data_IF_776387962441
#
_entry.id   IF_776387962441
#
_cell.length_a   1.000
_cell.length_b   1.000
_cell.length_c   1.000
_cell.angle_alpha   90.00
_cell.angle_beta   90.00
_cell.angle_gamma   90.00
#
_symmetry.space_group_name_H-M   'P 1'
#
loop_
_entity.id
_entity.type
_entity.pdbx_description
1 polymer ?
#
# COMPACT_ATOMS: atom_id res chain seq x y z
N UNK A 1 10.65 15.66 20.51
CA UNK A 1 10.39 15.24 20.62
C UNK A 1 10.82 14.11 19.97
N UNK A 2 10.56 13.61 19.98
CA UNK A 2 11.14 13.10 19.19
C UNK A 2 10.09 12.36 18.84
N UNK A 3 10.10 12.05 18.22
CA UNK A 3 9.27 11.37 17.35
C UNK A 3 10.20 9.90 17.05
N UNK A 4 9.33 9.51 18.00
CA UNK A 4 9.21 8.02 17.94
C UNK A 4 9.07 7.75 16.52
N UNK A 5 9.93 6.63 16.18
CA UNK A 5 9.60 6.58 14.78
C UNK A 5 9.21 4.78 14.60
N UNK A 6 9.16 4.45 16.14
CA UNK A 6 9.50 2.81 15.99
C UNK A 6 7.89 2.49 15.43
N UNK A 7 7.75 1.55 14.31
CA UNK A 7 6.58 0.91 13.64
C UNK A 7 6.52 1.70 12.09
N UNK A 8 7.78 2.90 12.26
CA UNK A 8 7.55 3.21 10.97
C UNK A 8 8.05 2.66 9.91
N UNK A 9 7.36 2.20 8.57
CA UNK A 9 7.52 1.19 7.78
C UNK A 9 8.06 2.25 6.10
N UNK A 10 8.95 1.58 5.64
CA UNK A 10 9.00 2.33 3.96
C UNK A 10 8.34 1.39 3.11
N UNK A 11 7.33 2.47 2.31
CA UNK A 11 7.21 1.01 0.56
C UNK A 11 7.27 2.18 0.03
N UNK A 12 7.30 1.41 -1.51
CA UNK A 12 7.16 1.95 -2.87
C UNK A 12 6.61 2.12 -3.43
N UNK A 13 5.36 3.16 -3.56
CA UNK A 13 4.05 3.01 -4.00
C UNK A 13 4.20 3.27 -5.52
N UNK A 14 4.53 2.84 -6.67
CA UNK A 14 4.49 3.37 -7.91
C UNK A 14 6.33 3.64 -8.17
N UNK A 15 6.95 3.26 -7.43
CA UNK A 15 8.54 3.51 -7.35
C UNK A 15 8.45 4.94 -6.89
N UNK A 16 7.41 5.35 -5.80
CA UNK A 16 7.57 6.40 -4.69
C UNK A 16 8.05 5.99 -3.62
N UNK A 17 8.75 6.37 -2.76
CA UNK A 17 8.90 5.79 -1.19
C UNK A 17 7.96 6.76 -0.55
N UNK A 18 7.42 5.72 0.46
CA UNK A 18 6.69 6.58 1.17
C UNK A 18 6.80 5.84 2.61
N UNK A 19 6.33 6.64 3.61
CA UNK A 19 6.75 6.41 4.92
C UNK A 19 5.63 6.52 5.31
N UNK A 20 5.11 4.99 6.33
CA UNK A 20 3.89 4.75 7.10
C UNK A 20 4.42 4.44 8.52
N UNK A 21 3.09 5.00 9.25
CA UNK A 21 3.41 5.09 10.62
C UNK A 21 2.59 3.29 11.32
N UNK A 22 2.56 2.64 10.19
CA UNK A 22 1.94 1.34 10.50
C UNK A 22 1.98 0.34 9.25
N UNK A 23 2.48 -0.81 9.61
CA UNK A 23 2.75 -1.39 9.03
C UNK A 23 1.40 -2.77 8.38
N UNK A 24 0.56 -2.59 8.78
CA UNK A 24 -0.63 -3.17 7.74
C UNK A 24 -1.89 -2.33 7.32
N UNK A 25 -1.14 -2.25 5.88
CA UNK A 25 -1.78 -1.69 4.80
C UNK A 25 -3.37 -1.68 4.28
N UNK A 26 -4.21 -1.04 3.98
CA UNK A 26 -5.03 -1.42 2.88
C UNK A 26 -5.15 -1.00 1.28
N UNK A 27 -6.30 -2.00 1.17
CA UNK A 27 -6.64 -1.10 -0.41
C UNK A 27 -6.73 -0.26 -0.34
N UNK A 28 -7.57 0.46 0.45
CA UNK A 28 -8.62 2.03 0.27
C UNK A 28 -7.25 2.77 0.33
N UNK A 29 -6.08 2.60 1.32
CA UNK A 29 -4.98 3.10 1.89
C UNK A 29 -4.22 3.37 0.68
N UNK A 30 -3.90 2.17 0.26
CA UNK A 30 -3.23 2.65 -1.26
C UNK A 30 -3.53 3.58 -1.87
N UNK A 31 -4.72 3.02 -2.64
CA UNK A 31 -5.65 3.93 -3.56
C UNK A 31 -5.62 5.31 -3.16
N UNK A 32 -5.77 5.76 -1.98
CA UNK A 32 -5.85 7.33 -1.88
C UNK A 32 -4.13 7.81 -1.41
N UNK A 33 -3.10 6.56 -1.04
CA UNK A 33 -1.92 7.46 -1.47
C UNK A 33 -1.29 7.75 -2.89
N UNK A 34 -2.08 7.00 -3.58
CA UNK A 34 -1.17 6.43 -5.26
C UNK A 34 -2.54 7.55 -6.07
N UNK A 35 -3.55 7.60 -5.50
CA UNK A 35 -4.59 8.87 -6.25
C UNK A 35 -5.26 9.63 -5.26
N UNK A 36 -4.41 10.84 -4.33
CA UNK A 36 -5.20 11.63 -3.72
C UNK A 36 -6.26 11.96 -4.34
N UNK A 37 -7.47 12.48 -4.04
CA UNK A 37 -8.73 12.98 -4.32
C UNK A 37 -9.49 11.96 -5.29
N UNK A 38 -9.04 10.57 -5.82
CA UNK A 38 -9.95 9.89 -6.64
C UNK A 38 -11.04 10.03 -6.13
N UNK A 39 -12.13 9.68 -7.83
CA UNK A 39 -13.60 9.34 -7.10
C UNK A 39 -13.68 8.26 -6.18
N UNK A 40 -14.85 8.45 -5.10
CA UNK A 40 -14.99 7.28 -4.08
C UNK A 40 -15.50 6.37 -4.43
N UNK A 41 -16.19 5.97 -6.00
CA UNK A 41 -16.05 4.68 -6.92
C UNK A 41 -15.16 4.19 -7.55
N UNK A 42 -13.97 5.28 -7.50
CA UNK A 42 -12.85 4.31 -8.04
C UNK A 42 -12.32 3.23 -7.88
N UNK A 43 -11.83 2.27 -9.16
CA UNK A 43 -11.54 1.20 -8.59
C UNK A 43 -10.05 1.42 -8.86
N UNK A 44 -9.31 0.38 -7.75
CA UNK A 44 -7.63 0.39 -8.28
C UNK A 44 -7.19 -1.09 -8.65
N UNK A 45 -6.24 -1.47 -9.33
CA UNK A 45 -5.92 -2.88 -9.15
C UNK A 45 -4.66 -2.43 -8.60
N UNK A 46 -4.21 -3.79 -7.34
CA UNK A 46 -3.09 -3.16 -6.64
C UNK A 46 -2.35 -4.55 -6.85
N UNK A 47 -1.07 -4.73 -6.77
CA UNK A 47 -0.60 -5.65 -6.68
C UNK A 47 0.99 -5.42 -5.41
N UNK A 48 1.37 -6.32 -5.24
CA UNK A 48 2.44 -5.88 -3.89
C UNK A 48 3.64 -6.90 -4.44
N UNK A 49 4.91 -6.64 -3.86
CA UNK A 49 5.79 -7.25 -3.48
C UNK A 49 6.70 -7.23 -2.66
N UNK A 50 7.23 -8.45 -1.76
CA UNK A 50 7.87 -8.58 -1.05
C UNK A 50 7.08 -7.99 0.25
N UNK A 51 6.08 -8.89 0.32
CA UNK A 51 5.29 -8.06 1.87
C UNK A 51 5.62 -9.29 2.50
N UNK A 52 5.32 -9.54 4.22
CA UNK A 52 5.18 -10.45 4.95
C UNK A 52 4.08 -10.52 5.57
N UNK A 53 3.98 -11.46 6.60
CA UNK A 53 3.03 -12.29 7.21
C UNK A 53 1.86 -13.25 6.74
N UNK A 54 0.96 -13.25 6.39
CA UNK A 54 0.14 -14.77 6.04
C UNK A 54 0.54 -14.58 4.75
N UNK A 55 0.22 -13.45 3.98
CA UNK A 55 0.58 -12.88 2.40
C UNK A 55 1.31 -12.82 2.32
N UNK A 56 2.14 -13.24 3.05
CA UNK A 56 3.65 -12.63 2.21
C UNK A 56 4.83 -12.98 0.65
N UNK A 57 5.12 -12.48 0.18
CA UNK A 57 5.81 -12.30 -0.90
C UNK A 57 5.14 -11.28 -1.71
N UNK A 58 4.48 -11.89 -2.81
CA UNK A 58 3.78 -11.52 -3.97
C UNK A 58 2.53 -11.61 -4.24
N UNK A 59 1.73 -10.21 -4.70
CA UNK A 59 0.16 -10.85 -4.61
C UNK A 59 -0.58 -9.44 -4.85
N UNK A 60 -1.78 -9.76 -5.07
CA UNK A 60 -2.66 -9.19 -5.42
C UNK A 60 -3.56 -9.01 -4.60
N UNK A 61 -3.93 -7.06 -4.25
CA UNK A 61 -4.62 -6.74 -2.99
C UNK A 61 -5.99 -6.33 -3.58
N UNK A 62 -7.61 -6.83 -3.08
CA UNK A 62 -8.53 -6.35 -3.59
C UNK A 62 -9.24 -5.81 -2.61
N UNK A 63 -10.45 -4.85 -2.99
CA UNK A 63 -10.99 -4.07 -1.50
C UNK A 63 -12.07 -4.80 -0.81
N UNK A 64 -11.10 -4.49 0.23
CA UNK A 64 -11.39 -5.13 1.74
C UNK A 64 -10.41 -5.93 2.27
N UNK A 65 -9.52 -5.94 1.45
CA UNK A 65 -8.03 -6.61 2.20
C UNK A 65 -7.03 -5.99 2.39
N UNK A 66 -6.09 -6.46 3.17
CA UNK A 66 -4.93 -5.97 3.46
C UNK A 66 -3.39 -6.79 3.63
N UNK A 67 -2.67 -6.19 3.85
CA UNK A 67 -1.06 -6.68 3.65
C UNK A 67 -0.15 -6.14 4.67
N UNK A 68 0.48 -6.91 5.33
CA UNK A 68 1.34 -6.82 6.46
C UNK A 68 3.16 -6.33 5.30
N UNK A 69 3.29 -5.14 5.65
CA UNK A 69 4.48 -5.04 4.86
C UNK A 69 5.89 -5.08 6.07
N UNK A 70 6.92 -5.13 4.82
CA UNK A 70 8.41 -5.21 5.78
C UNK A 70 8.47 -3.81 6.34
N UNK A 71 9.89 -3.75 7.08
CA UNK A 71 9.67 -2.38 7.56
C UNK A 71 10.45 -1.39 6.28
N UNK A 72 10.90 -1.99 5.27
CA UNK A 72 11.53 -1.51 4.18
C UNK A 72 11.51 -2.23 3.15
N UNK A 73 11.16 -2.37 2.12
CA UNK A 73 11.30 -2.88 0.73
C UNK A 73 10.66 -3.40 0.24
N UNK A 74 9.15 -3.30 1.04
CA UNK A 74 7.79 -3.99 -0.16
C UNK A 74 7.42 -2.31 -0.67
N UNK A 75 7.01 -3.48 -2.00
CA UNK A 75 6.71 -2.38 -3.29
C UNK A 75 5.10 -2.73 -3.74
N UNK A 76 4.53 -1.68 -4.17
CA UNK A 76 3.05 -1.51 -4.01
C UNK A 76 3.25 -0.94 -5.58
N UNK A 77 2.35 -1.47 -6.57
CA UNK A 77 2.08 -1.01 -7.66
C UNK A 77 0.31 -0.77 -7.69
N UNK A 78 0.23 0.66 -7.97
CA UNK A 78 -1.13 1.04 -7.79
C UNK A 78 -2.19 1.95 -9.00
N UNK A 79 -2.67 0.95 -9.98
CA UNK A 79 -2.98 1.24 -11.11
C UNK A 79 -4.57 1.98 -10.67
N UNK A 80 -5.23 2.89 -11.17
CA UNK A 80 -6.57 3.54 -11.36
C UNK A 80 -7.47 2.62 -12.44
N UNK A 81 -8.36 1.81 -11.98
CA UNK A 81 -9.02 1.25 -13.28
C UNK A 81 -10.61 2.02 -13.83
N UNK A 82 -10.30 2.37 -14.80
CA UNK A 82 -11.43 3.03 -15.44
C UNK A 82 -12.31 2.20 -15.74
N UNK A 83 -13.85 2.75 -15.13
CA UNK A 83 -14.58 2.08 -16.01
C UNK A 83 -15.09 2.53 -16.74
N UNK A 84 -15.53 1.90 -18.23
CA UNK A 84 -15.93 2.80 -19.20
C UNK A 84 -17.72 1.90 -19.82
#
# INVERSE_FOLDING_TARGET
MTAVTKGTVEVAINGTETALDHSTVTYEELGNLAFPGHDPAAMFTVTYRHAVGPRGGDGTLVAGESVTVKKKGTTFNVRLSTRS
#
